data_IF_007118775962
#
_entry.id   IF_007118775962
#
_cell.length_a   1.000
_cell.length_b   1.000
_cell.length_c   1.000
_cell.angle_alpha   90.00
_cell.angle_beta   90.00
_cell.angle_gamma   90.00
#
_symmetry.space_group_name_H-M   'P 1'
#
loop_
_entity.id
_entity.type
_entity.pdbx_description
1 polymer ?
#
# COMPACT_ATOMS: atom_id res chain seq x y z
N UNK A 1 5.77 -17.98 -1.01
CA UNK A 1 5.12 -16.89 -1.41
C UNK A 1 5.27 -16.51 0.15
N UNK A 2 5.04 -15.01 0.07
CA UNK A 2 4.84 -13.95 0.96
C UNK A 2 3.61 -13.52 1.31
N UNK A 3 2.85 -14.03 2.78
CA UNK A 3 1.56 -13.29 3.28
C UNK A 3 1.19 -12.30 4.23
N UNK A 4 0.91 -11.26 3.67
CA UNK A 4 0.93 -10.21 4.95
C UNK A 4 -0.91 -9.83 4.40
N UNK A 5 -0.87 -9.05 5.87
CA UNK A 5 -2.21 -8.46 6.09
C UNK A 5 -2.24 -7.02 5.86
N UNK A 6 -3.45 -6.58 5.21
CA UNK A 6 -4.16 -5.04 4.97
C UNK A 6 -5.58 -4.79 5.24
N UNK A 7 -5.87 -3.90 5.98
CA UNK A 7 -7.32 -3.45 6.47
C UNK A 7 -7.44 -2.08 6.58
N UNK A 8 -8.57 -1.61 6.94
CA UNK A 8 -8.38 -0.05 7.23
C UNK A 8 -8.17 0.24 8.78
N UNK A 9 -8.07 -0.75 9.38
CA UNK A 9 -7.93 -0.40 10.92
C UNK A 9 -7.98 0.37 11.49
N UNK A 10 -9.96 0.22 11.98
CA UNK A 10 -10.74 1.56 12.54
C UNK A 10 -10.44 1.85 13.97
N UNK A 11 -10.38 3.19 14.63
CA UNK A 11 -9.61 3.77 15.47
C UNK A 11 -10.13 3.54 16.37
N UNK A 12 -11.45 2.85 16.48
CA UNK A 12 -12.58 2.42 17.57
C UNK A 12 -12.40 1.20 17.55
N UNK A 13 -11.29 0.15 16.66
CA UNK A 13 -11.38 -1.54 16.94
C UNK A 13 -10.52 -1.41 17.72
N UNK A 14 -9.93 -2.77 17.80
CA UNK A 14 -8.57 -3.42 18.73
C UNK A 14 -7.67 -2.80 18.57
N UNK A 15 -7.03 -2.52 20.12
CA UNK A 15 -5.49 -1.74 19.84
C UNK A 15 -4.45 -2.48 18.47
N UNK A 16 -3.99 -0.92 17.70
CA UNK A 16 -3.59 -1.73 16.61
C UNK A 16 -1.90 -2.22 17.06
N UNK A 17 -1.24 -2.21 18.19
CA UNK A 17 -0.71 -2.57 18.43
C UNK A 17 -1.35 -4.42 19.06
N UNK A 18 -2.00 -4.67 19.48
CA UNK A 18 -2.31 -5.98 20.03
C UNK A 18 -2.66 -6.44 18.57
N UNK A 19 -3.47 -6.14 17.37
CA UNK A 19 -3.48 -6.81 16.18
C UNK A 19 -2.16 -6.80 15.34
N UNK A 20 -0.97 -6.44 15.94
CA UNK A 20 0.46 -6.39 15.13
C UNK A 20 1.18 -7.48 15.74
N UNK A 21 0.72 -7.64 17.16
CA UNK A 21 0.90 -8.84 17.55
C UNK A 21 0.32 -10.54 17.39
N UNK A 22 -0.99 -10.28 17.24
CA UNK A 22 -1.80 -11.20 16.85
C UNK A 22 -1.44 -11.58 14.91
N UNK A 23 -0.80 -10.61 14.51
CA UNK A 23 -0.52 -11.25 13.13
C UNK A 23 0.62 -11.43 13.04
N UNK A 24 1.61 -11.18 13.53
CA UNK A 24 3.26 -11.67 13.76
C UNK A 24 2.84 -13.42 14.74
N UNK A 25 1.94 -13.44 15.68
CA UNK A 25 2.62 -14.51 16.20
C UNK A 25 1.76 -15.64 15.41
N UNK A 26 0.67 -15.19 14.27
CA UNK A 26 -0.05 -16.35 13.15
C UNK A 26 0.95 -16.39 12.06
N UNK A 27 2.63 -15.81 12.08
CA UNK A 27 3.19 -16.17 10.81
C UNK A 27 2.93 -15.03 9.79
N UNK A 28 1.61 -14.01 9.73
CA UNK A 28 2.04 -13.39 8.77
C UNK A 28 3.36 -12.45 8.52
N UNK A 29 3.74 -12.36 7.06
CA UNK A 29 5.15 -11.76 7.20
C UNK A 29 5.28 -10.61 7.20
N UNK A 30 3.65 -9.28 7.11
CA UNK A 30 3.46 -7.92 7.07
C UNK A 30 2.47 -7.58 7.53
N UNK A 31 2.29 -6.04 7.85
CA UNK A 31 0.90 -5.69 8.22
C UNK A 31 0.97 -4.46 7.53
N UNK A 32 -0.04 -4.08 6.43
CA UNK A 32 -0.33 -2.97 5.54
C UNK A 32 -1.76 -1.66 5.95
N UNK A 33 -1.41 -0.59 6.33
CA UNK A 33 -1.98 0.29 6.28
C UNK A 33 -2.29 1.28 5.18
N UNK A 34 -3.66 1.66 4.72
CA UNK A 34 -3.87 2.75 3.90
C UNK A 34 -4.04 3.70 4.60
N UNK A 35 -4.45 5.21 4.09
CA UNK A 35 -4.51 6.39 4.14
C UNK A 35 -5.50 7.06 3.41
N UNK A 36 -6.55 7.35 4.30
CA UNK A 36 -7.57 8.76 4.00
C UNK A 36 -7.95 10.11 5.00
N UNK A 37 -7.07 11.09 5.36
CA UNK A 37 -6.75 11.66 6.30
C UNK A 37 -8.10 12.67 6.70
N UNK A 38 -8.37 12.99 5.56
CA UNK A 38 -10.09 13.19 5.78
C UNK A 38 -10.86 13.17 4.30
N UNK A 39 -11.60 12.90 5.02
CA UNK A 39 -12.93 12.73 3.72
C UNK A 39 -14.29 13.69 3.94
N UNK A 40 -14.31 14.41 2.59
CA UNK A 40 -15.54 15.68 3.22
C UNK A 40 -16.65 15.16 3.04
N UNK A 41 -17.63 15.67 3.90
CA UNK A 41 -18.73 14.70 4.67
C UNK A 41 -20.03 15.02 2.89
N UNK A 42 -19.64 15.55 1.77
CA UNK A 42 -19.88 15.86 0.60
C UNK A 42 -19.43 15.20 -0.30
N UNK A 43 -18.53 14.15 0.11
CA UNK A 43 -17.94 13.91 -1.34
C UNK A 43 -18.74 13.18 -2.23
N UNK A 44 -18.58 14.12 -3.73
CA UNK A 44 -19.61 13.30 -4.50
C UNK A 44 -18.56 12.38 -5.63
N UNK A 45 -17.12 12.48 -5.29
CA UNK A 45 -16.65 11.42 -5.91
C UNK A 45 -15.59 10.32 -5.16
N UNK A 46 -16.50 10.17 -3.88
CA UNK A 46 -16.05 9.34 -2.91
C UNK A 46 -16.82 7.76 -3.18
N UNK A 47 -17.55 7.93 -4.23
CA UNK A 47 -18.03 6.71 -4.97
C UNK A 47 -17.45 5.53 -5.93
N UNK A 48 -16.93 4.42 -5.13
CA UNK A 48 -15.87 3.26 -6.03
C UNK A 48 -16.45 2.35 -6.59
N UNK A 49 -16.69 1.66 -7.90
CA UNK A 49 -17.61 0.65 -8.89
C UNK A 49 -18.77 1.48 -8.76
N UNK A 50 -19.40 2.14 -8.46
CA UNK A 50 -20.88 3.00 -8.22
C UNK A 50 -21.38 3.06 -6.73
N UNK A 51 -20.70 2.33 -5.99
CA UNK A 51 -21.46 2.78 -4.97
C UNK A 51 -20.53 3.51 -3.89
N UNK A 52 -20.91 3.93 -2.80
CA UNK A 52 -20.70 4.86 -1.94
C UNK A 52 -19.44 4.11 -0.86
N UNK A 53 -18.27 4.69 -0.72
CA UNK A 53 -17.47 4.24 0.56
C UNK A 53 -18.03 3.76 1.46
N UNK A 54 -17.61 2.67 2.66
CA UNK A 54 -18.19 2.47 3.31
C UNK A 54 -17.85 2.67 4.13
N UNK A 55 -18.81 3.34 5.14
CA UNK A 55 -18.28 4.66 6.71
C UNK A 55 -17.26 4.40 7.40
N UNK A 56 -16.44 3.09 7.33
CA UNK A 56 -15.21 3.20 7.93
C UNK A 56 -13.85 3.64 7.15
N UNK A 57 -13.91 3.94 6.27
CA UNK A 57 -12.98 4.77 5.54
C UNK A 57 -12.77 6.03 5.91
N UNK A 58 -13.64 6.42 6.82
CA UNK A 58 -13.52 8.16 7.48
C UNK A 58 -13.03 7.68 8.76
N UNK A 59 -12.57 6.57 9.59
CA UNK A 59 -12.45 6.36 10.68
C UNK A 59 -10.73 5.12 10.99
N UNK A 60 -10.30 5.84 9.27
CA UNK A 60 -8.99 5.08 9.17
C UNK A 60 -8.39 6.37 10.18
N UNK A 61 -6.94 5.68 10.84
CA UNK A 61 -5.63 6.12 11.90
C UNK A 61 -5.11 6.76 11.34
N UNK A 62 -3.98 7.90 11.43
CA UNK A 62 -2.77 8.46 10.53
C UNK A 62 -1.72 6.38 10.69
N UNK A 63 -1.43 6.34 9.32
CA UNK A 63 -0.92 5.45 9.03
C UNK A 63 0.64 4.69 10.17
N UNK A 64 1.21 6.36 9.92
CA UNK A 64 2.74 6.13 10.19
C UNK A 64 2.80 6.43 11.60
N UNK A 65 1.85 6.97 12.76
CA UNK A 65 1.70 6.71 14.10
C UNK A 65 1.18 5.56 14.12
N UNK A 66 0.25 4.79 13.69
CA UNK A 66 -0.11 3.71 13.86
C UNK A 66 0.64 2.15 13.87
N UNK A 67 1.14 2.24 12.94
CA UNK A 67 2.53 1.49 12.41
C UNK A 67 3.51 1.79 13.09
N UNK A 68 4.33 3.01 13.65
CA UNK A 68 5.07 3.22 14.58
C UNK A 68 4.67 2.18 15.94
N UNK A 69 3.54 2.78 16.24
CA UNK A 69 2.96 2.01 17.82
C UNK A 69 3.17 0.41 17.44
N UNK A 70 2.77 0.13 16.29
CA UNK A 70 2.97 -1.61 15.96
C UNK A 70 4.13 -2.11 15.79
N UNK A 71 4.98 -1.23 15.42
CA UNK A 71 6.56 -1.58 15.38
C UNK A 71 7.02 -1.77 16.77
N UNK A 72 7.07 -0.93 17.91
CA UNK A 72 7.42 -0.93 18.81
C UNK A 72 7.00 -2.30 19.56
N UNK A 73 6.01 -3.17 19.49
CA UNK A 73 6.07 -4.01 19.95
C UNK A 73 5.86 -5.71 19.14
N UNK A 74 6.42 -5.47 18.48
CA UNK A 74 6.94 -6.61 17.09
C UNK A 74 8.19 -6.49 16.57
N UNK A 75 8.75 -7.91 16.48
CA UNK A 75 10.21 -8.19 15.66
C UNK A 75 10.53 -8.58 14.70
N UNK A 76 9.74 -8.71 14.28
CA UNK A 76 9.81 -9.78 12.69
C UNK A 76 8.88 -9.11 11.48
N UNK A 77 7.48 -9.04 11.80
CA UNK A 77 6.62 -8.72 10.52
C UNK A 77 7.41 -7.39 9.92
N UNK A 78 6.92 -7.13 8.72
CA UNK A 78 7.21 -6.29 8.08
C UNK A 78 5.60 -5.11 7.96
N UNK A 79 6.48 -3.35 7.75
CA UNK A 79 5.15 -2.47 8.32
C UNK A 79 5.23 -2.18 6.28
N UNK A 80 4.13 -1.64 6.01
CA UNK A 80 3.87 -0.99 4.56
C UNK A 80 2.63 -0.01 4.85
N UNK A 81 2.73 0.70 3.96
CA UNK A 81 1.55 1.53 3.52
C UNK A 81 0.79 1.21 2.47
N UNK A 82 0.02 0.94 2.53
CA UNK A 82 -1.01 0.23 1.01
C UNK A 82 -2.39 1.34 0.86
N UNK A 83 -2.21 2.30 0.38
CA UNK A 83 -1.13 3.11 0.18
C UNK A 83 -0.83 4.98 0.84
N UNK A 84 0.45 5.34 0.89
CA UNK A 84 0.69 6.89 1.43
C UNK A 84 -0.27 7.28 0.30
N UNK A 85 -1.65 8.75 0.35
CA UNK A 85 -1.74 9.58 -0.21
C UNK A 85 -0.48 10.73 -0.65
N UNK A 86 0.55 10.49 -1.16
CA UNK A 86 2.00 11.52 -1.17
C UNK A 86 1.63 13.17 -1.64
N UNK A 87 0.17 13.38 -2.43
CA UNK A 87 0.41 14.64 -2.97
C UNK A 87 -0.50 15.41 -1.69
N UNK A 88 -1.12 14.77 -0.72
CA UNK A 88 -1.70 15.17 0.81
C UNK A 88 -0.77 15.44 1.70
N UNK A 89 0.35 15.22 1.68
CA UNK A 89 1.51 15.47 2.33
C UNK A 89 2.42 16.69 2.40
N UNK A 90 3.07 17.24 3.06
CA UNK A 90 4.45 17.97 3.11
C UNK A 90 5.56 17.23 2.77
N UNK A 91 6.00 17.00 1.67
CA UNK A 91 7.47 16.47 1.15
C UNK A 91 8.35 16.17 2.16
N UNK A 92 8.48 17.72 3.00
CA UNK A 92 9.95 17.43 4.11
C UNK A 92 9.41 16.39 5.45
N UNK A 93 8.23 17.04 5.48
CA UNK A 93 7.47 15.72 6.96
C UNK A 93 7.26 14.59 6.08
N UNK A 94 6.95 14.36 5.45
CA UNK A 94 6.60 13.11 4.84
C UNK A 94 7.86 12.63 4.59
N UNK A 95 9.09 12.97 4.33
CA UNK A 95 10.63 12.25 4.48
C UNK A 95 10.96 11.73 5.63
N UNK A 96 10.72 12.71 6.33
CA UNK A 96 10.85 13.02 8.31
C UNK A 96 10.48 11.45 8.57
N UNK A 97 9.20 11.26 8.59
CA UNK A 97 8.04 10.17 9.06
C UNK A 97 8.37 9.39 9.17
N UNK A 98 8.55 8.98 6.92
CA UNK A 98 9.01 7.39 6.92
C UNK A 98 10.52 7.32 7.28
N UNK A 99 11.53 8.25 7.16
CA UNK A 99 12.87 7.60 7.37
C UNK A 99 12.75 7.69 9.18
N UNK A 100 12.00 8.05 10.38
CA UNK A 100 11.62 7.83 11.57
C UNK A 100 11.24 6.51 11.81
N UNK A 101 9.93 6.24 11.13
CA UNK A 101 9.59 4.79 11.18
C UNK A 101 10.18 3.95 10.84
N UNK A 102 11.01 4.01 9.71
CA UNK A 102 12.00 2.91 9.58
C UNK A 102 13.13 2.88 10.35
N UNK A 103 13.85 3.89 11.03
CA UNK A 103 14.50 3.66 12.50
C UNK A 103 13.55 2.77 13.26
N UNK A 104 12.62 3.90 13.51
CA UNK A 104 11.68 2.64 15.07
C UNK A 104 11.28 1.15 14.72
N UNK A 105 11.25 0.53 13.45
CA UNK A 105 10.76 -1.12 13.13
C UNK A 105 12.30 -1.00 12.53
N UNK A 106 13.62 -0.64 12.51
CA UNK A 106 14.46 -1.73 12.54
C UNK A 106 14.59 -2.14 10.84
N UNK A 107 13.90 -1.46 9.57
CA UNK A 107 14.40 -1.79 8.31
C UNK A 107 13.47 -2.34 8.06
N UNK A 108 12.38 -2.41 9.09
CA UNK A 108 11.06 -3.01 8.09
C UNK A 108 10.48 -2.92 7.39
N UNK A 109 10.29 -1.51 6.92
CA UNK A 109 9.15 -0.25 6.14
C UNK A 109 9.19 -0.60 4.94
N UNK A 110 8.98 -0.81 4.22
CA UNK A 110 7.88 -0.43 2.62
C UNK A 110 6.99 0.58 2.50
N UNK A 111 7.56 0.91 1.49
CA UNK A 111 6.53 2.27 1.67
C UNK A 111 5.85 2.21 -0.03
N UNK A 112 4.45 2.14 0.29
CA UNK A 112 3.45 1.70 -0.76
C UNK A 112 3.16 3.50 -1.20
N UNK A 113 3.06 3.84 -2.07
CA UNK A 113 2.41 5.42 -2.54
C UNK A 113 1.70 4.91 -3.62
N UNK A 114 0.88 6.07 -3.76
CA UNK A 114 -0.11 6.38 -4.74
C UNK A 114 -0.91 7.76 -4.69
N UNK A 115 -1.51 8.20 -5.71
CA UNK A 115 -1.76 9.79 -6.11
C UNK A 115 -2.89 9.87 -5.82
N UNK A 116 -3.76 9.46 -4.86
CA UNK A 116 -5.38 9.54 -4.67
C UNK A 116 -5.84 9.12 -5.45
N UNK A 117 -7.20 9.46 -5.31
CA UNK A 117 -8.53 8.66 -6.63
C UNK A 117 -9.81 9.27 -5.98
N UNK A 118 -10.13 10.28 -4.94
CA UNK A 118 -10.79 11.41 -4.37
C UNK A 118 -10.74 12.44 -5.03
N UNK A 119 -11.33 12.96 -5.90
CA UNK A 119 -11.21 13.96 -5.79
C UNK A 119 -11.74 15.20 -5.22
N UNK A 120 -13.18 15.06 -4.75
CA UNK A 120 -13.49 16.17 -3.25
C UNK A 120 -12.25 16.14 -2.31
N UNK A 121 -11.52 15.02 -1.65
CA UNK A 121 -10.56 15.26 -1.24
C UNK A 121 -9.08 15.98 -1.74
N UNK A 122 -8.95 16.25 -2.97
CA UNK A 122 -7.77 16.85 -3.21
C UNK A 122 -7.78 18.24 -3.00
N UNK A 123 -9.59 18.68 -3.16
CA UNK A 123 -9.80 20.07 -2.68
C UNK A 123 -9.44 20.16 -1.76
N UNK A 124 -9.74 19.67 -0.40
CA UNK A 124 -9.92 19.44 0.89
C UNK A 124 -7.93 20.06 1.11
N UNK A 125 -6.99 19.46 0.68
CA UNK A 125 -5.45 19.26 0.56
C UNK A 125 -5.22 20.21 -0.35
N UNK A 126 -5.77 21.10 -1.15
CA UNK A 126 -5.45 22.58 -1.92
C UNK A 126 -5.12 22.47 -2.81
N UNK A 127 -4.86 20.84 -3.36
CA UNK A 127 -4.17 21.00 -5.07
C UNK A 127 -5.50 20.01 -6.12
N UNK A 128 -5.03 20.52 -7.43
CA UNK A 128 -5.68 20.09 -8.06
C UNK A 128 -5.35 18.88 -8.56
N UNK A 129 -7.19 17.97 -8.57
CA UNK A 129 -7.14 16.60 -8.85
C UNK A 129 -6.57 15.93 -10.46
N UNK A 130 -6.88 16.90 -11.59
CA UNK A 130 -5.58 16.42 -12.60
C UNK A 130 -4.25 16.52 -12.58
N UNK A 131 -3.88 17.54 -11.56
CA UNK A 131 -2.67 17.63 -11.60
C UNK A 131 -1.98 16.71 -10.46
N UNK A 132 -2.44 15.70 -9.97
CA UNK A 132 -1.92 15.11 -9.00
C UNK A 132 -1.16 13.98 -9.00
N UNK A 133 -0.98 13.51 -10.32
CA UNK A 133 0.56 13.04 -10.65
C UNK A 133 1.50 13.58 -10.77
N UNK A 134 1.66 14.89 -11.59
CA UNK A 134 3.01 15.60 -11.77
C UNK A 134 3.35 15.67 -10.48
N UNK A 135 2.61 16.61 -9.69
CA UNK A 135 2.78 16.44 -8.20
C UNK A 135 3.15 15.90 -7.11
N UNK A 136 2.37 14.60 -7.25
CA UNK A 136 3.28 13.26 -6.62
C UNK A 136 4.31 12.98 -7.28
N UNK A 137 4.39 13.15 -8.34
CA UNK A 137 6.20 12.61 -9.10
C UNK A 137 7.50 13.48 -8.92
N UNK A 138 6.95 14.55 -8.54
CA UNK A 138 7.65 15.65 -8.14
C UNK A 138 8.07 15.58 -6.94
N UNK A 139 7.06 15.34 -5.82
CA UNK A 139 7.22 15.16 -4.55
C UNK A 139 7.83 14.02 -4.19
N UNK A 140 7.86 12.90 -4.62
CA UNK A 140 8.48 11.49 -4.55
C UNK A 140 10.16 11.84 -4.86
N UNK A 141 10.74 12.25 -6.25
CA UNK A 141 12.14 12.86 -6.57
C UNK A 141 12.73 13.80 -5.33
N UNK A 142 11.60 14.94 -4.94
CA UNK A 142 12.35 15.52 -3.48
C UNK A 142 12.33 14.83 -2.69
N UNK A 143 11.90 14.12 -1.90
CA UNK A 143 11.83 12.68 -0.86
C UNK A 143 12.72 11.79 -1.34
N UNK A 144 13.36 11.47 -2.34
CA UNK A 144 14.32 10.52 -2.65
C UNK A 144 15.57 11.56 -2.13
N UNK A 145 15.43 12.81 -2.36
CA UNK A 145 17.04 13.85 -2.34
C UNK A 145 17.19 14.20 -0.92
N UNK A 146 16.14 13.78 -0.14
CA UNK A 146 15.80 14.18 1.47
C UNK A 146 16.74 12.87 1.67
N UNK A 147 16.42 11.89 1.38
CA UNK A 147 16.65 10.55 2.18
C UNK A 147 18.12 10.12 1.73
N UNK A 148 18.69 10.70 0.39
CA UNK A 148 19.97 10.23 0.07
C UNK A 148 21.08 10.85 0.47
N UNK A 149 20.53 12.27 0.17
CA UNK A 149 21.70 13.59 0.09
C UNK A 149 21.63 14.31 1.33
N UNK A 150 22.54 14.89 1.80
CA UNK A 150 22.90 15.50 3.28
C UNK A 150 22.97 17.42 2.73
N UNK A 151 22.39 18.21 2.93
CA UNK A 151 22.24 19.84 2.77
C UNK A 151 22.22 19.86 1.22
N UNK A 152 21.36 19.63 0.70
CA UNK A 152 21.14 19.43 -0.47
C UNK A 152 19.42 19.68 -0.60
N UNK A 153 19.38 20.46 -1.46
CA UNK A 153 17.79 21.39 -1.92
C UNK A 153 17.32 20.64 -3.24
N UNK A 154 15.93 21.10 -3.42
CA UNK A 154 15.24 20.75 -4.39
C UNK A 154 14.63 21.75 -5.28
N UNK A 155 14.36 21.56 -6.48
CA UNK A 155 13.79 22.92 -7.48
C UNK A 155 13.02 22.04 -8.60
N UNK A 156 11.14 21.84 -8.84
CA UNK A 156 10.79 20.95 -9.07
C UNK A 156 9.54 22.03 -9.69
N UNK A 157 8.85 21.22 -10.26
CA UNK A 157 7.45 21.97 -10.63
C UNK A 157 6.56 22.48 -9.50
N UNK A 158 6.35 21.59 -8.35
CA UNK A 158 5.42 21.68 -7.46
C UNK A 158 5.89 21.64 -6.03
N UNK A 159 7.23 21.46 -6.07
CA UNK A 159 8.30 21.48 -5.22
C UNK A 159 9.44 22.02 -5.11
N UNK A 160 9.78 23.03 -4.01
CA UNK A 160 11.25 23.85 -4.11
C UNK A 160 11.37 24.09 -2.67
N UNK A 161 12.52 23.83 -2.13
CA UNK A 161 13.49 24.10 -0.45
C UNK A 161 14.53 24.18 -1.40
N UNK A 162 15.47 25.30 -0.02
CA UNK A 162 16.66 25.49 -0.54
C UNK A 162 17.85 24.36 0.24
N UNK A 163 19.05 24.01 -0.23
CA UNK A 163 19.45 23.60 1.21
C UNK A 163 19.27 23.34 2.01
N UNK A 164 19.04 22.00 2.70
CA UNK A 164 18.28 22.23 4.39
C UNK A 164 19.27 20.50 4.96
N UNK A 165 19.31 20.24 5.82
CA UNK A 165 19.43 18.95 7.14
C UNK A 165 18.33 18.46 6.95
N UNK A 166 17.47 16.97 6.39
CA UNK A 166 16.88 16.23 6.75
C UNK A 166 17.47 14.91 7.46
N UNK A 167 17.20 15.03 8.70
CA UNK A 167 17.58 13.78 9.89
C UNK A 167 17.00 13.08 10.50
N UNK A 168 16.92 12.07 10.06
CA UNK A 168 17.59 10.87 10.09
C UNK A 168 17.29 10.65 8.69
N UNK A 169 18.44 10.13 8.24
CA UNK A 169 18.23 9.52 6.57
C UNK A 169 17.61 8.14 6.85
N UNK A 170 16.77 7.47 6.25
CA UNK A 170 16.06 5.99 6.20
C UNK A 170 17.57 5.23 6.82
N UNK A 171 17.17 4.15 7.81
CA UNK A 171 18.33 2.80 7.93
C UNK A 171 18.80 2.37 6.67
N UNK A 172 16.96 1.48 5.99
CA UNK A 172 17.65 0.88 4.55
C UNK A 172 17.97 1.69 3.43
N UNK A 173 19.20 1.03 2.53
CA UNK A 173 19.89 1.95 1.69
C UNK A 173 19.85 1.37 0.26
N UNK A 174 19.69 2.49 -0.59
CA UNK A 174 19.86 3.59 -0.50
C UNK A 174 19.11 4.75 0.07
N UNK A 175 17.31 3.63 0.18
CA UNK A 175 16.26 4.62 0.16
C UNK A 175 15.72 3.19 1.46
N UNK A 176 14.25 3.66 2.01
CA UNK A 176 13.17 2.72 2.28
C UNK A 176 12.70 2.15 0.98
N UNK A 177 12.18 0.75 0.51
CA UNK A 177 12.16 0.42 -0.40
C UNK A 177 9.90 1.00 -0.76
N UNK A 178 10.58 1.98 -2.43
CA UNK A 178 9.22 2.03 -2.62
C UNK A 178 8.14 1.47 -3.07
N UNK A 179 6.85 0.80 -3.45
CA UNK A 179 5.78 0.70 -4.31
C UNK A 179 5.05 1.35 -4.84
N UNK A 180 4.24 2.00 -5.53
CA UNK A 180 3.66 1.88 -6.39
C UNK A 180 2.49 1.03 -6.75
N UNK A 181 1.65 2.05 -5.92
CA UNK A 181 -0.27 1.94 -5.58
C UNK A 181 -0.54 1.55 -6.97
N UNK A 182 -1.81 0.85 -7.67
CA UNK A 182 -2.69 0.66 -8.04
C UNK A 182 -3.80 0.38 -8.04
N UNK A 183 -5.20 0.66 -8.45
CA UNK A 183 -5.97 0.06 -8.29
C UNK A 183 -6.47 -0.97 -9.13
N UNK A 184 -7.36 -1.84 -9.03
CA UNK A 184 -8.33 -3.00 -10.13
C UNK A 184 -8.46 -2.29 -11.83
N UNK A 185 -7.70 -1.56 -12.00
CA UNK A 185 -7.51 -1.03 -13.37
C UNK A 185 -7.70 -2.29 -14.52
N UNK A 186 -9.04 -2.73 -14.63
CA UNK A 186 -9.54 -3.24 -15.59
C UNK A 186 -8.93 -2.66 -16.80
N UNK A 187 -8.48 -1.53 -17.03
CA UNK A 187 -8.26 -0.61 -18.08
C UNK A 187 -6.32 -0.72 -18.26
N UNK A 188 -5.74 -0.28 -18.90
CA UNK A 188 -4.40 0.11 -19.22
C UNK A 188 -3.69 0.56 -18.12
N UNK A 189 -2.84 -0.69 -17.37
CA UNK A 189 -2.01 -0.77 -16.85
C UNK A 189 -0.72 0.17 -16.96
N UNK A 190 -0.53 0.64 -18.55
CA UNK A 190 0.74 0.83 -19.41
C UNK A 190 1.71 1.85 -18.53
N UNK A 191 0.95 2.89 -18.17
CA UNK A 191 1.54 4.32 -17.52
C UNK A 191 2.01 4.13 -16.54
N UNK A 192 1.07 3.42 -15.61
CA UNK A 192 1.33 2.81 -14.16
C UNK A 192 2.66 2.04 -14.10
N UNK A 193 3.11 0.69 -14.85
CA UNK A 193 4.05 0.06 -15.16
C UNK A 193 5.20 0.34 -15.61
N UNK A 194 5.19 1.52 -16.41
CA UNK A 194 6.35 2.25 -17.16
C UNK A 194 6.97 3.02 -16.08
N UNK A 195 5.92 3.68 -15.06
CA UNK A 195 6.32 4.64 -14.02
C UNK A 195 7.24 3.69 -12.75
N UNK A 196 6.74 2.25 -12.82
CA UNK A 196 7.28 1.01 -12.11
C UNK A 196 8.59 0.87 -12.23
N UNK A 197 8.86 0.20 -13.87
CA UNK A 197 9.83 0.25 -14.30
C UNK A 197 11.22 1.57 -14.26
N UNK A 198 10.58 2.59 -14.42
CA UNK A 198 11.11 3.68 -13.95
C UNK A 198 11.90 4.01 -12.75
N UNK A 199 11.20 4.26 -11.75
CA UNK A 199 11.35 4.84 -10.76
C UNK A 199 10.89 3.64 -8.94
N UNK A 200 10.82 2.94 -9.07
CA UNK A 200 10.24 2.26 -7.84
C UNK A 200 10.84 1.36 -7.85
N UNK A 201 10.64 0.68 -6.32
CA UNK A 201 11.14 -0.79 -6.36
C UNK A 201 10.16 -1.83 -6.45
N UNK A 202 9.11 -1.77 -6.66
CA UNK A 202 7.94 -2.56 -6.70
C UNK A 202 6.55 -2.07 -6.96
N UNK A 203 5.20 -2.54 -7.10
CA UNK A 203 4.16 -2.69 -7.47
C UNK A 203 3.53 -3.61 -6.52
N UNK A 204 2.23 -2.69 -6.07
CA UNK A 204 0.98 -3.09 -5.41
C UNK A 204 -0.13 -2.48 -5.78
N UNK A 205 -0.66 -3.77 -6.80
CA UNK A 205 -1.96 -3.45 -7.74
C UNK A 205 -3.10 -4.43 -6.68
N UNK A 206 -3.97 -3.89 -7.10
CA UNK A 206 -5.71 -4.60 -6.34
C UNK A 206 -6.36 -5.47 -7.53
N UNK A 207 -6.48 -6.45 -6.66
CA UNK A 207 -8.12 -7.43 -6.97
C UNK A 207 -7.52 -7.75 -8.37
N UNK A 208 -6.23 -8.12 -9.08
CA UNK A 208 -5.97 -8.69 -10.34
C UNK A 208 -6.04 -10.21 -10.11
N UNK A 209 -6.82 -11.14 -11.18
CA UNK A 209 -6.69 -12.31 -11.03
C UNK A 209 -5.23 -12.98 -11.99
N UNK A 210 -5.28 -14.11 -11.35
CA UNK A 210 -3.82 -14.63 -11.50
C UNK A 210 -3.35 -14.93 -13.12
N UNK A 211 -4.33 -14.99 -14.49
CA UNK A 211 -4.23 -14.44 -15.52
C UNK A 211 -3.91 -12.64 -16.01
N UNK A 212 -4.58 -11.98 -15.50
CA UNK A 212 -4.00 -10.69 -15.42
C UNK A 212 -3.05 -10.11 -14.64
N UNK A 213 -2.58 -10.76 -13.75
CA UNK A 213 -1.36 -10.70 -13.26
C UNK A 213 -0.39 -11.35 -14.59
N UNK A 214 0.25 -12.12 -15.00
CA UNK A 214 0.70 -12.81 -16.12
C UNK A 214 0.44 -11.37 -17.12
N UNK A 215 -0.32 -11.22 -17.74
CA UNK A 215 -0.46 -10.61 -18.85
C UNK A 215 0.28 -8.99 -18.64
N UNK A 216 0.03 -8.33 -16.96
CA UNK A 216 0.50 -7.05 -16.49
C UNK A 216 2.28 -7.39 -16.41
N UNK A 217 2.53 -8.10 -15.84
CA UNK A 217 3.93 -8.79 -15.39
C UNK A 217 4.80 -9.06 -16.90
N UNK A 218 4.51 -9.71 -17.55
CA UNK A 218 4.80 -9.44 -19.14
C UNK A 218 5.47 -8.22 -19.66
N UNK A 219 4.32 -7.25 -19.53
CA UNK A 219 4.69 -5.86 -19.85
C UNK A 219 5.10 -5.12 -19.30
N UNK A 220 5.17 -5.30 -17.89
CA UNK A 220 6.46 -4.96 -16.49
C UNK A 220 8.09 -5.03 -17.29
N UNK A 221 7.93 -6.50 -17.27
CA UNK A 221 9.29 -7.18 -17.94
C UNK A 221 9.58 -6.25 -19.30
N UNK A 222 8.70 -6.25 -20.30
CA UNK A 222 9.48 -5.35 -21.05
C UNK A 222 9.99 -3.85 -20.83
N UNK A 223 8.99 -2.87 -19.94
CA UNK A 223 9.79 -2.24 -19.54
C UNK A 223 10.46 -2.21 -18.67
N UNK A 224 11.15 -3.52 -18.09
CA UNK A 224 12.30 -3.03 -17.37
C UNK A 224 13.39 -3.32 -17.96
N UNK A 225 12.79 -4.10 -19.15
CA UNK A 225 14.23 -4.07 -19.92
C UNK A 225 14.96 -3.17 -21.09
N UNK A 226 13.76 -1.74 -21.28
CA UNK A 226 14.02 -0.73 -22.38
C UNK A 226 14.50 0.36 -21.33
N UNK A 227 14.11 -0.07 -19.94
CA UNK A 227 14.92 1.07 -18.58
C UNK A 227 16.16 0.26 -18.14
N UNK A 228 16.95 -0.71 -18.74
CA UNK A 228 17.95 -1.42 -18.38
C UNK A 228 17.84 -1.69 -16.70
N UNK A 229 17.07 -2.14 -16.36
CA UNK A 229 16.29 -3.03 -14.84
C UNK A 229 16.08 -3.87 -14.34
N UNK A 230 16.63 -4.37 -13.79
CA UNK A 230 16.65 -6.01 -13.29
C UNK A 230 15.18 -5.81 -12.93
N UNK A 231 14.01 -6.53 -13.61
CA UNK A 231 12.46 -6.92 -13.06
C UNK A 231 13.09 -7.96 -11.80
N UNK A 232 13.83 -8.90 -11.86
CA UNK A 232 13.75 -9.82 -10.49
C UNK A 232 13.74 -9.30 -9.23
N UNK A 233 14.55 -8.09 -9.15
CA UNK A 233 14.72 -7.49 -7.61
C UNK A 233 13.19 -6.59 -7.57
N UNK A 234 12.13 -6.54 -8.51
CA UNK A 234 11.16 -5.67 -8.16
C UNK A 234 10.25 -6.36 -7.23
N UNK A 235 9.93 -6.28 -5.70
CA UNK A 235 8.76 -6.51 -4.51
C UNK A 235 7.23 -6.50 -5.55
N UNK A 236 7.06 -7.54 -6.15
CA UNK A 236 5.42 -7.66 -6.39
C UNK A 236 4.92 -7.50 -5.18
N UNK A 237 3.65 -6.79 -4.99
CA UNK A 237 2.91 -7.17 -3.67
C UNK A 237 1.63 -7.48 -4.58
N UNK A 238 0.30 -7.94 -4.40
CA UNK A 238 -0.95 -8.20 -4.49
C UNK A 238 -1.79 -8.11 -3.43
N UNK A 239 -2.87 -7.13 -3.81
CA UNK A 239 -3.71 -7.26 -2.36
C UNK A 239 -5.22 -8.50 -3.08
N UNK A 240 -5.07 -9.27 -2.01
CA UNK A 240 -6.48 -10.08 -2.76
C UNK A 240 -7.29 -9.92 -1.87
N UNK A 241 -8.63 -10.37 -1.69
CA UNK A 241 -9.65 -10.26 -0.83
C UNK A 241 -9.54 -11.31 0.09
N UNK A 242 -9.92 -11.40 1.45
CA UNK A 242 -10.04 -12.15 2.24
C UNK A 242 -11.15 -13.04 1.78
N UNK A 243 -12.09 -13.17 1.63
CA UNK A 243 -13.37 -13.88 0.75
C UNK A 243 -12.62 -15.04 -0.58
N UNK A 244 -11.66 -14.23 -1.17
CA UNK A 244 -11.13 -15.32 -2.17
C UNK A 244 -10.04 -16.64 -1.11
N UNK A 245 -9.99 -16.66 -0.27
CA UNK A 245 -9.49 -17.23 0.90
C UNK A 245 -10.56 -18.08 1.96
N UNK A 246 -12.31 -17.40 1.96
CA UNK A 246 -13.08 -18.09 2.76
C UNK A 246 -13.21 -17.53 3.98
N UNK A 247 -12.95 -16.29 4.05
CA UNK A 247 -12.75 -15.30 5.00
C UNK A 247 -13.35 -14.03 5.23
N UNK A 248 -14.41 -14.17 5.75
CA UNK A 248 -15.62 -12.59 6.06
C UNK A 248 -16.66 -13.26 4.73
N UNK A 249 -17.26 -11.80 4.06
CA UNK A 249 -18.02 -11.48 3.33
C UNK A 249 -17.72 -10.46 2.48
N UNK A 250 -18.10 -10.48 0.97
CA UNK A 250 -17.81 -9.38 0.15
C UNK A 250 -18.38 -8.13 0.72
N UNK A 251 -17.79 -6.92 0.88
CA UNK A 251 -18.31 -5.71 1.01
C UNK A 251 -18.88 -5.45 -0.11
N UNK A 252 -20.33 -4.42 -0.26
CA UNK A 252 -21.25 -4.06 -1.26
C UNK A 252 -20.59 -3.57 -2.38
N UNK A 253 -19.37 -2.77 -2.42
CA UNK A 253 -18.55 -2.62 -3.61
C UNK A 253 -17.87 -3.32 -3.91
N UNK A 254 -17.26 -4.13 -3.38
CA UNK A 254 -16.60 -5.71 -3.63
C UNK A 254 -17.15 -6.35 -4.70
N UNK A 255 -18.78 -6.64 -4.35
CA UNK A 255 -19.28 -7.57 -5.27
C UNK A 255 -18.83 -7.33 -6.95
N UNK A 256 -18.79 -5.70 -7.05
CA UNK A 256 -18.87 -5.37 -8.38
C UNK A 256 -17.14 -5.28 -8.77
N UNK A 257 -16.32 -5.25 -7.66
CA UNK A 257 -15.24 -5.19 -7.94
C UNK A 257 -14.46 -6.82 -8.24
N UNK A 258 -14.69 -7.70 -7.57
CA UNK A 258 -14.68 -9.28 -7.94
C UNK A 258 -15.56 -10.26 -8.64
N UNK A 259 -16.17 -9.68 -9.45
CA UNK A 259 -17.26 -10.55 -10.35
C UNK A 259 -15.96 -12.03 -10.72
N UNK A 260 -15.15 -11.67 -10.76
CA UNK A 260 -14.23 -12.38 -11.61
C UNK A 260 -13.22 -13.34 -10.21
N UNK A 261 -13.50 -12.98 -8.71
CA UNK A 261 -12.65 -13.68 -8.24
C UNK A 261 -13.52 -14.41 -7.02
N UNK A 262 -13.89 -15.86 -7.81
CA UNK A 262 -14.50 -16.93 -6.79
C UNK A 262 -13.63 -17.33 -5.86
N UNK A 263 -14.55 -17.62 -4.80
CA UNK A 263 -13.73 -18.36 -3.60
C UNK A 263 -13.68 -20.01 -4.41
N UNK A 264 -11.92 -19.90 -4.34
CA UNK A 264 -11.52 -21.05 -5.24
C UNK A 264 -10.48 -21.95 -3.96
N UNK A 265 -10.17 -23.33 -3.90
CA UNK A 265 -8.69 -23.75 -2.80
C UNK A 265 -7.85 -22.09 -2.46
N UNK A 266 -7.62 -22.48 -1.84
CA UNK A 266 -6.76 -20.96 -1.04
C UNK A 266 -5.05 -20.97 -1.58
N UNK A 267 -5.11 -22.91 -1.30
CA UNK A 267 -3.53 -23.06 -1.85
C UNK A 267 -3.29 -23.22 -3.48
N UNK A 268 -4.41 -23.76 -4.45
CA UNK A 268 -4.10 -23.53 -5.76
C UNK A 268 -4.10 -21.77 -6.26
N UNK A 269 -5.08 -20.92 -5.32
CA UNK A 269 -5.21 -20.05 -5.59
C UNK A 269 -3.79 -18.93 -5.63
N UNK A 270 -3.06 -19.36 -4.28
CA UNK A 270 -1.42 -18.63 -3.73
C UNK A 270 -0.64 -19.59 -4.99
N UNK A 271 -0.63 -20.70 -5.45
CA UNK A 271 0.36 -21.18 -5.95
C UNK A 271 0.03 -20.56 -7.58
N UNK A 272 -0.69 -20.17 -8.31
CA UNK A 272 -1.23 -20.13 -9.21
C UNK A 272 -0.92 -18.51 -9.60
N UNK A 273 -1.08 -17.66 -8.26
CA UNK A 273 0.11 -15.92 -8.46
C UNK A 273 1.15 -16.54 -8.36
N UNK A 274 2.06 -17.37 -7.33
CA UNK A 274 3.10 -17.41 -7.13
C UNK A 274 3.50 -18.12 -8.70
N UNK A 275 3.41 -18.08 -9.26
CA UNK A 275 3.31 -18.96 -10.94
C UNK A 275 3.43 -17.76 -12.04
N UNK A 276 2.44 -17.04 -11.54
CA UNK A 276 2.38 -15.26 -12.24
C UNK A 276 3.57 -14.33 -12.08
N UNK A 277 4.53 -14.83 -10.67
CA UNK A 277 5.71 -13.79 -10.34
C UNK A 277 5.13 -12.94 -9.12
N UNK A 278 3.73 -13.26 -8.39
CA UNK A 278 3.75 -12.43 -7.46
C UNK A 278 4.70 -13.26 -6.53
N UNK A 279 4.81 -11.96 -5.53
CA UNK A 279 6.24 -12.46 -4.42
C UNK A 279 5.32 -12.57 -2.88
N UNK A 280 4.51 -11.23 -3.23
CA UNK A 280 3.64 -10.99 -1.79
C UNK A 280 2.01 -11.04 -1.90
N UNK A 281 1.44 -11.97 -1.65
CA UNK A 281 0.13 -11.31 -1.18
C UNK A 281 -0.67 -11.00 0.35
N UNK A 282 -0.97 -9.69 -0.07
CA UNK A 282 -1.79 -9.06 1.13
C UNK A 282 -3.34 -9.10 0.93
N UNK A 283 -3.62 -10.04 1.83
CA UNK A 283 -5.00 -10.36 2.33
C UNK A 283 -5.84 -9.21 2.61
N UNK A 284 -6.76 -8.40 2.03
CA UNK A 284 -7.50 -7.81 2.50
C UNK A 284 -8.79 -8.06 3.49
N UNK A 285 -8.54 -7.96 4.46
CA UNK A 285 -9.51 -8.61 5.63
C UNK A 285 -10.51 -7.51 5.55
N UNK A 286 -11.83 -7.60 5.60
CA UNK A 286 -12.90 -6.78 5.84
C UNK A 286 -12.53 -6.14 7.55
N UNK A 287 -13.49 -4.89 7.55
CA UNK A 287 -13.08 -3.97 8.67
C UNK A 287 -12.99 -4.76 9.87
N UNK A 288 -11.99 -3.86 10.67
CA UNK A 288 -11.04 -4.31 11.99
C UNK A 288 -12.10 -3.46 13.08
N UNK A 289 -13.52 -3.66 12.74
CA UNK A 289 -14.24 -2.32 13.70
C UNK A 289 -14.35 -3.07 15.30
N UNK A 290 -14.71 -4.45 16.00
CA UNK A 290 -14.22 -4.75 16.69
C UNK A 290 -13.55 -6.09 16.92
N UNK A 291 -13.53 -6.72 18.31
CA UNK A 291 -13.33 -7.96 18.51
C UNK A 291 -13.60 -9.23 17.49
N UNK A 292 -14.36 -9.30 16.30
CA UNK A 292 -14.11 -10.50 15.03
C UNK A 292 -12.68 -10.35 14.79
N UNK A 293 -11.74 -9.02 14.29
CA UNK A 293 -11.19 -9.00 14.48
C UNK A 293 -10.05 -9.68 14.03
N UNK A 294 -9.60 -10.07 15.40
CA UNK A 294 -8.67 -11.34 15.91
C UNK A 294 -9.11 -12.86 15.51
N UNK A 295 -10.94 -12.71 15.34
CA UNK A 295 -11.11 -14.33 14.66
C UNK A 295 -11.08 -14.54 13.06
N UNK A 296 -10.94 -13.41 12.84
CA UNK A 296 -10.84 -13.04 10.99
C UNK A 296 -9.56 -13.35 10.78
N UNK A 297 -8.49 -12.78 11.78
CA UNK A 297 -7.04 -13.29 11.71
C UNK A 297 -6.58 -14.48 11.64
N UNK A 298 -6.99 -15.35 12.38
CA UNK A 298 -7.11 -16.45 13.05
C UNK A 298 -7.82 -17.85 11.88
N UNK A 299 -8.49 -17.29 11.26
CA UNK A 299 -9.74 -18.24 9.77
C UNK A 299 -8.41 -17.63 8.72
N UNK A 300 -7.97 -16.52 8.58
CA UNK A 300 -7.31 -16.03 7.33
C UNK A 300 -6.27 -16.91 7.43
N UNK A 301 -5.39 -16.92 8.90
CA UNK A 301 -3.93 -17.96 8.51
C UNK A 301 -4.72 -19.69 8.87
N UNK A 302 -5.15 -20.18 9.29
CA UNK A 302 -5.72 -21.71 9.11
C UNK A 302 -5.82 -21.51 7.39
N UNK A 303 -7.30 -20.84 6.57
CA UNK A 303 -7.44 -20.94 5.47
C UNK A 303 -5.97 -20.87 4.79
N UNK A 304 -5.07 -20.16 5.05
CA UNK A 304 -3.74 -19.77 4.58
C UNK A 304 -2.54 -21.17 4.81
N UNK A 305 -2.59 -22.03 5.57
CA UNK A 305 -1.86 -22.81 6.07
C UNK A 305 -0.74 -22.38 6.84
N UNK A 306 -1.24 -21.09 7.75
CA UNK A 306 -0.02 -20.73 8.95
C UNK A 306 -0.36 -21.11 10.25
N UNK A 307 -1.41 -21.32 10.45
CA UNK A 307 -1.68 -21.93 11.89
C UNK A 307 -1.96 -23.73 12.09
#
# INVERSE_FOLDING_TARGET
MKLGITSNFCWFGPPVTALAQAIESLGFESMWMGEHPAIPVSAASAVRYGVPLPANYRHMPDPFVSLGAAAAVTNRIRFGTNICIVPQHDPINLAKQVATLDHICGGRLIFGYGTGWIEDEAEVFGYRFDKRLGRTLDMMRAIKVLWTEDGAGYSGEYVSFPPVHCNPKPLQRPHVPILVGSGNDKTDNTRVLRRVARTADGWVPSFLTPAMMCDQLAMLRDFCDEEGKDYNRLDISLIVPAISFGVGELPPWGAKAYDDLKPVNAMELIAEYEEAGVKRILVGLPDMEDNSAFKNLEDAAKGLGLA
#
